data_IF_050909973547
#
_entry.id   IF_050909973547
#
_cell.length_a   1.000
_cell.length_b   1.000
_cell.length_c   1.000
_cell.angle_alpha   90.00
_cell.angle_beta   90.00
_cell.angle_gamma   90.00
#
_symmetry.space_group_name_H-M   'P 1'
#
loop_
_entity.id
_entity.type
_entity.pdbx_description
1 polymer ?
#
# COMPACT_ATOMS: atom_id res chain seq x y z
N UNK A 1 -0.54 -13.64 35.00
CA UNK A 1 -0.23 -12.91 34.26
C UNK A 1 0.66 -13.70 32.69
N UNK A 2 0.10 -13.60 32.01
CA UNK A 2 0.50 -14.05 30.30
C UNK A 2 1.63 -12.85 30.27
N UNK A 3 2.54 -13.65 30.04
CA UNK A 3 4.32 -12.97 29.48
C UNK A 3 4.00 -11.98 28.29
N UNK A 4 4.23 -11.18 28.12
CA UNK A 4 4.00 -10.22 27.20
C UNK A 4 4.60 -10.88 26.00
N UNK A 5 3.24 -11.09 25.00
CA UNK A 5 2.74 -11.24 24.03
C UNK A 5 4.17 -10.74 23.09
N UNK A 6 5.58 -11.39 22.46
CA UNK A 6 7.00 -10.30 21.87
C UNK A 6 5.98 -10.72 20.13
N UNK A 7 5.85 -9.01 19.98
CA UNK A 7 5.56 -9.15 18.91
C UNK A 7 6.37 -10.10 17.45
N UNK A 8 5.82 -10.37 16.40
CA UNK A 8 6.28 -11.22 15.47
C UNK A 8 7.50 -11.45 14.63
N UNK A 9 7.85 -9.90 14.28
CA UNK A 9 8.93 -9.68 13.68
C UNK A 9 10.13 -8.75 14.88
N UNK A 10 10.06 -8.88 16.56
CA UNK A 10 10.95 -8.83 17.20
C UNK A 10 12.36 -9.33 17.22
N UNK A 11 13.48 -8.08 17.50
CA UNK A 11 14.79 -8.15 16.54
C UNK A 11 14.75 -8.87 14.77
N UNK A 12 13.95 -8.96 14.11
CA UNK A 12 14.23 -8.14 12.69
C UNK A 12 15.12 -6.57 12.67
N UNK A 13 16.11 -6.38 11.73
CA UNK A 13 16.58 -4.93 11.83
C UNK A 13 16.63 -4.77 10.08
N UNK A 14 15.68 -3.46 10.42
CA UNK A 14 15.49 -3.24 8.77
C UNK A 14 16.50 -1.49 8.59
N UNK A 15 17.09 -1.37 7.62
CA UNK A 15 17.31 -0.13 7.10
C UNK A 15 16.59 0.11 5.80
N UNK A 16 15.52 1.57 6.19
CA UNK A 16 14.82 2.15 5.38
C UNK A 16 15.73 2.96 4.38
N UNK A 17 16.45 2.80 3.27
CA UNK A 17 16.98 3.75 2.75
C UNK A 17 16.14 4.12 1.62
N UNK A 18 14.99 4.01 0.98
CA UNK A 18 13.95 4.68 0.58
C UNK A 18 13.51 5.66 0.11
N UNK A 19 12.80 6.49 -0.18
CA UNK A 19 12.08 7.58 -0.33
C UNK A 19 10.95 7.89 -0.97
N UNK A 20 10.00 8.59 -0.65
CA UNK A 20 8.60 8.67 -0.89
C UNK A 20 7.37 7.65 -0.54
N UNK A 21 7.52 6.61 -1.52
CA UNK A 21 5.51 5.78 -0.78
C UNK A 21 5.95 4.13 -0.82
N UNK A 22 6.37 3.51 -2.09
CA UNK A 22 6.75 2.38 -1.93
C UNK A 22 7.43 1.56 -0.64
N UNK A 23 8.64 1.69 -1.48
CA UNK A 23 9.23 1.23 -0.11
C UNK A 23 9.79 1.73 1.53
N UNK A 24 9.37 2.90 1.88
CA UNK A 24 9.09 3.31 2.74
C UNK A 24 7.92 2.50 3.66
N UNK A 25 6.80 2.46 3.02
CA UNK A 25 5.18 1.59 3.37
C UNK A 25 5.62 0.16 3.34
N UNK A 26 6.59 -0.65 2.55
CA UNK A 26 6.78 -1.99 2.76
C UNK A 26 7.81 -1.65 4.74
N UNK A 27 8.50 -0.95 4.44
CA UNK A 27 9.35 -0.94 5.84
C UNK A 27 8.25 -0.33 6.90
N UNK A 28 7.66 0.11 7.14
CA UNK A 28 6.35 0.57 8.00
C UNK A 28 5.79 -0.45 8.45
N UNK A 29 5.32 -1.07 7.21
CA UNK A 29 4.33 -2.53 8.04
C UNK A 29 5.20 -3.63 8.17
N UNK A 30 6.53 -3.79 8.03
CA UNK A 30 7.62 -4.95 8.96
C UNK A 30 7.24 -4.07 10.21
N UNK A 31 7.86 -2.63 10.72
CA UNK A 31 7.54 -1.93 12.18
C UNK A 31 6.60 -2.14 12.57
N UNK A 32 5.65 -1.82 12.31
CA UNK A 32 3.89 -2.34 12.85
C UNK A 32 3.89 -3.66 13.15
N UNK A 33 4.51 -4.81 12.57
CA UNK A 33 4.58 -6.25 13.61
C UNK A 33 6.05 -6.20 14.29
N UNK A 34 6.81 -4.98 14.82
CA UNK A 34 7.86 -5.65 15.74
C UNK A 34 9.73 -5.35 15.33
N UNK A 35 9.56 -5.21 13.82
CA UNK A 35 10.58 -4.87 13.48
C UNK A 35 11.23 -3.55 13.82
N UNK A 36 12.49 -3.49 14.36
CA UNK A 36 13.22 -2.53 14.56
C UNK A 36 13.63 -1.58 12.82
N UNK A 37 13.20 -0.68 12.75
CA UNK A 37 13.09 -0.07 11.52
C UNK A 37 14.26 1.23 11.55
N UNK A 38 15.67 1.71 11.03
CA UNK A 38 16.08 2.88 11.19
C UNK A 38 15.65 3.66 9.40
N UNK A 39 15.05 4.77 9.53
CA UNK A 39 15.03 5.43 8.62
C UNK A 39 16.52 6.48 8.35
N UNK A 40 17.56 6.39 7.03
CA UNK A 40 17.84 7.06 6.76
C UNK A 40 17.69 7.74 5.65
N UNK A 41 18.28 8.84 5.75
CA UNK A 41 18.17 10.36 4.96
C UNK A 41 19.20 10.75 4.77
N UNK A 42 18.94 11.75 3.66
CA UNK A 42 20.14 12.28 3.80
C UNK A 42 20.30 13.92 4.08
N UNK A 43 21.38 14.35 4.63
CA UNK A 43 21.21 15.44 6.22
C UNK A 43 21.01 16.79 6.03
N UNK A 44 21.06 17.05 4.22
CA UNK A 44 20.44 18.09 3.85
C UNK A 44 18.85 18.15 2.75
N UNK A 45 19.09 16.88 2.80
CA UNK A 45 17.53 16.46 1.64
C UNK A 45 16.94 15.63 2.45
N UNK A 46 15.85 16.05 3.22
CA UNK A 46 15.24 15.26 3.57
C UNK A 46 14.14 14.48 2.77
N UNK A 47 13.51 12.86 3.35
CA UNK A 47 12.28 12.69 2.35
C UNK A 47 11.51 13.32 2.02
N UNK A 48 11.29 13.47 0.77
CA UNK A 48 10.05 14.45 0.02
C UNK A 48 8.42 14.23 0.50
N UNK A 49 8.36 12.57 1.52
CA UNK A 49 7.12 12.48 1.78
C UNK A 49 6.81 13.20 3.09
N UNK A 50 8.18 14.01 4.01
CA UNK A 50 7.71 15.32 5.01
C UNK A 50 6.88 16.26 4.38
N UNK A 51 6.96 16.44 3.33
CA UNK A 51 6.77 17.43 2.97
C UNK A 51 5.37 17.34 1.67
N UNK A 52 4.95 15.93 1.90
CA UNK A 52 4.01 15.92 0.78
C UNK A 52 2.28 15.94 1.11
N UNK A 53 1.67 16.76 0.54
CA UNK A 53 0.23 16.80 1.01
C UNK A 53 -0.16 17.77 1.75
N UNK A 54 -1.41 17.46 2.55
CA UNK A 54 -1.32 18.15 3.94
C UNK A 54 -0.84 18.32 5.58
N UNK A 55 -0.62 19.63 5.82
CA UNK A 55 0.67 20.29 6.96
C UNK A 55 -0.35 20.66 7.86
N UNK A 56 0.33 19.96 9.58
CA UNK A 56 -0.41 21.22 10.23
C UNK A 56 0.99 21.53 11.11
N UNK A 57 1.07 23.03 11.64
CA UNK A 57 1.93 23.80 12.38
C UNK A 57 2.99 23.34 11.34
N UNK A 58 3.41 23.17 10.61
CA UNK A 58 4.43 22.86 9.70
C UNK A 58 4.62 21.44 9.35
N UNK A 59 4.24 20.65 10.17
CA UNK A 59 4.77 18.76 10.02
C UNK A 59 3.80 18.15 9.28
N UNK A 60 4.38 17.37 8.11
CA UNK A 60 3.71 17.10 7.11
C UNK A 60 2.66 15.66 7.81
N UNK A 61 1.50 15.73 7.83
CA UNK A 61 0.86 14.57 7.63
C UNK A 61 0.78 13.66 7.33
N UNK A 62 1.36 13.26 6.19
CA UNK A 62 2.01 12.01 5.45
C UNK A 62 3.02 11.32 6.16
N UNK A 63 3.58 12.15 6.77
CA UNK A 63 5.23 11.49 6.69
C UNK A 63 4.96 11.05 8.64
N UNK A 64 3.81 11.48 8.90
CA UNK A 64 3.16 11.11 10.77
C UNK A 64 3.15 9.91 10.22
N UNK A 65 2.11 9.52 9.28
CA UNK A 65 1.70 8.11 8.96
C UNK A 65 2.59 7.04 8.71
N UNK A 66 3.49 7.87 7.43
CA UNK A 66 4.66 6.37 6.69
C UNK A 66 5.61 6.96 7.90
N UNK A 67 5.92 7.16 8.29
CA UNK A 67 7.37 7.35 9.13
C UNK A 67 7.25 6.61 10.40
N UNK A 68 5.92 6.10 10.83
CA UNK A 68 5.47 5.67 12.00
C UNK A 68 6.13 4.10 12.41
N UNK A 69 6.63 4.10 14.02
CA UNK A 69 7.74 2.76 14.19
C UNK A 69 9.19 2.95 13.36
N UNK A 70 9.50 4.19 13.05
CA UNK A 70 10.96 3.85 12.93
C UNK A 70 11.24 4.98 13.79
N UNK A 71 12.83 4.79 13.97
CA UNK A 71 13.59 5.49 14.20
C UNK A 71 14.23 6.61 13.13
N UNK A 72 14.72 7.82 13.26
CA UNK A 72 15.46 8.75 11.86
C UNK A 72 16.61 8.98 11.77
N UNK A 73 17.09 8.59 11.30
CA UNK A 73 18.59 9.34 11.33
C UNK A 73 19.30 9.84 9.91
N UNK A 74 20.22 10.52 10.01
CA UNK A 74 20.68 11.08 8.70
C UNK A 74 22.24 10.59 8.47
N UNK A 75 22.32 10.19 7.40
CA UNK A 75 23.71 9.70 6.51
C UNK A 75 23.76 10.22 4.82
N UNK A 76 25.03 11.02 4.90
CA UNK A 76 24.85 11.31 2.78
C UNK A 76 26.42 9.73 2.51
N UNK A 77 25.05 8.78 2.05
CA UNK A 77 25.50 7.58 1.13
C UNK A 77 26.57 7.81 0.38
N UNK A 78 26.82 9.10 -0.48
CA UNK A 78 27.47 9.20 -1.53
C UNK A 78 29.31 9.96 -0.97
N UNK A 79 29.08 9.92 0.40
CA UNK A 79 30.10 10.27 1.28
C UNK A 79 30.81 9.33 1.67
N UNK A 80 32.51 9.23 1.82
CA UNK A 80 33.00 7.83 2.17
C UNK A 80 32.64 7.11 3.19
N UNK A 81 32.70 8.22 4.45
CA UNK A 81 32.50 7.95 6.23
C UNK A 81 30.78 7.70 5.87
N UNK A 82 30.18 8.11 5.42
CA UNK A 82 29.17 7.53 5.23
C UNK A 82 29.14 5.91 4.22
N UNK A 83 29.10 5.82 3.48
CA UNK A 83 29.37 4.72 2.91
C UNK A 83 29.89 3.32 4.04
N UNK A 84 31.05 3.49 5.09
CA UNK A 84 31.69 3.15 5.71
C UNK A 84 30.45 2.98 6.67
N UNK A 85 29.88 3.70 7.25
CA UNK A 85 29.05 4.01 8.22
C UNK A 85 27.81 2.90 7.66
N UNK A 86 27.60 2.97 6.43
CA UNK A 86 25.99 1.88 6.04
C UNK A 86 26.55 0.63 5.76
N UNK A 87 27.67 0.24 5.72
CA UNK A 87 28.21 -1.04 6.02
C UNK A 87 28.53 -1.82 6.68
N UNK A 88 28.97 -0.89 7.98
CA UNK A 88 28.74 -1.41 9.50
C UNK A 88 27.39 -1.82 9.63
N UNK A 89 26.72 -0.54 9.48
CA UNK A 89 25.11 -0.93 10.14
C UNK A 89 24.48 -2.01 8.99
N UNK A 90 24.64 -2.65 7.92
CA UNK A 90 24.35 -3.64 6.98
C UNK A 90 25.04 -4.96 7.49
N UNK A 91 26.34 -4.77 8.34
CA UNK A 91 27.14 -5.92 9.08
C UNK A 91 25.69 -6.88 10.12
N UNK A 92 25.06 -5.87 10.64
CA UNK A 92 24.21 -6.27 11.66
C UNK A 92 22.81 -6.13 11.32
N UNK A 93 22.80 -6.17 10.14
CA UNK A 93 20.81 -5.55 9.49
C UNK A 93 20.49 -7.05 8.57
N UNK A 94 19.30 -7.04 8.98
CA UNK A 94 18.32 -8.45 8.17
C UNK A 94 18.05 -7.97 6.62
N UNK A 95 17.91 -6.58 6.44
CA UNK A 95 16.85 -6.08 5.41
C UNK A 95 16.85 -4.66 5.30
N UNK A 96 17.53 -4.64 3.98
CA UNK A 96 17.91 -3.19 3.67
C UNK A 96 16.58 -2.98 2.78
N UNK A 97 15.87 -1.68 2.84
CA UNK A 97 15.02 -1.43 1.42
C UNK A 97 15.61 -0.48 0.72
N UNK A 98 15.50 -0.12 -0.85
CA UNK A 98 15.64 1.03 -1.38
C UNK A 98 14.81 1.22 -2.74
N UNK A 99 15.26 2.31 -3.05
CA UNK A 99 14.33 2.52 -4.67
C UNK A 99 14.71 3.53 -5.33
N UNK A 100 16.35 3.74 -4.93
CA UNK A 100 16.98 4.39 -6.19
C UNK A 100 17.18 4.44 -7.37
N UNK A 101 17.25 5.09 -8.04
CA UNK A 101 17.98 4.39 -9.63
C UNK A 101 18.46 3.58 -9.58
N UNK A 102 18.29 2.42 -10.90
CA UNK A 102 19.07 1.25 -10.91
C UNK A 102 21.14 1.52 -11.06
N UNK A 103 22.04 1.27 -10.35
CA UNK A 103 23.38 1.45 -10.81
C UNK A 103 23.47 2.80 -9.39
N UNK A 104 23.20 3.35 -8.86
CA UNK A 104 23.02 4.49 -7.87
C UNK A 104 23.57 4.02 -6.42
N UNK A 105 23.35 3.19 -6.11
CA UNK A 105 24.02 1.95 -5.00
C UNK A 105 25.21 1.50 -5.53
N UNK A 106 25.45 1.25 -6.73
CA UNK A 106 26.66 0.35 -7.18
C UNK A 106 27.81 1.72 -7.32
N UNK A 107 27.29 3.18 -7.70
CA UNK A 107 28.48 3.99 -7.36
C UNK A 107 28.59 4.40 -7.15
N UNK A 108 27.95 4.05 -5.27
CA UNK A 108 28.69 4.14 -4.13
C UNK A 108 29.50 3.13 -3.55
N UNK A 109 29.33 1.96 -4.49
CA UNK A 109 29.93 0.79 -3.87
C UNK A 109 29.32 0.29 -2.84
N UNK A 110 27.95 0.67 -2.41
CA UNK A 110 26.94 -0.20 -1.80
C UNK A 110 26.68 -1.00 -2.59
N UNK A 111 26.66 -1.89 -3.75
CA UNK A 111 25.92 -2.65 -4.69
C UNK A 111 25.39 -3.72 -3.47
N UNK A 112 25.09 -4.98 -4.01
CA UNK A 112 25.08 -6.17 -3.63
C UNK A 112 26.34 -7.06 -3.09
N UNK A 113 27.34 -7.09 -4.23
CA UNK A 113 28.78 -7.71 -4.25
C UNK A 113 29.04 -6.73 -2.97
N UNK A 114 29.51 -5.35 -2.59
CA UNK A 114 29.85 -4.93 -1.02
C UNK A 114 29.22 -5.37 -0.08
N UNK A 115 27.50 -5.19 0.37
CA UNK A 115 26.64 -5.43 0.79
C UNK A 115 26.70 -7.00 1.39
N UNK A 116 26.96 -7.97 0.63
CA UNK A 116 26.77 -9.55 0.49
C UNK A 116 28.26 -10.02 1.03
N UNK A 117 29.12 -9.16 0.94
CA UNK A 117 30.39 -9.68 1.44
C UNK A 117 30.55 -9.02 3.10
N UNK A 118 30.10 -8.41 3.46
CA UNK A 118 29.75 -7.52 5.29
C UNK A 118 28.92 -8.54 5.72
N UNK A 119 27.79 -9.03 4.98
CA UNK A 119 26.47 -9.74 5.73
C UNK A 119 26.15 -10.91 4.46
N UNK A 120 25.83 -11.73 4.66
CA UNK A 120 25.76 -12.99 2.91
C UNK A 120 24.18 -13.40 3.51
N UNK A 121 23.59 -12.74 4.90
CA UNK A 121 22.71 -12.90 5.08
C UNK A 121 21.44 -12.04 5.16
N UNK A 122 21.86 -10.71 4.35
CA UNK A 122 21.51 -9.85 4.30
C UNK A 122 19.78 -9.85 3.16
N UNK A 123 19.14 -9.37 3.28
CA UNK A 123 17.63 -9.25 2.05
C UNK A 123 18.14 -7.87 1.86
N UNK A 124 18.52 -7.78 0.51
CA UNK A 124 18.48 -6.46 -0.14
C UNK A 124 17.14 -6.04 -1.42
N UNK A 125 16.31 -5.60 -0.54
CA UNK A 125 14.87 -5.49 -1.27
C UNK A 125 15.19 -4.28 -2.16
N UNK A 126 14.71 -4.13 -3.87
CA UNK A 126 14.96 -2.61 -4.51
C UNK A 126 13.65 -2.38 -5.15
N UNK A 127 12.96 -1.58 -4.95
CA UNK A 127 12.09 -1.01 -5.20
C UNK A 127 11.78 0.34 -6.16
N UNK A 128 11.65 -0.27 -7.73
CA UNK A 128 11.82 0.78 -8.73
C UNK A 128 10.56 0.72 -9.78
N UNK A 129 10.75 1.73 -10.66
CA UNK A 129 9.39 1.98 -11.55
C UNK A 129 9.28 0.33 -12.23
N UNK A 130 10.28 -0.02 -12.62
CA UNK A 130 10.35 -0.95 -14.45
C UNK A 130 11.67 -1.70 -13.77
N UNK A 131 12.15 -2.58 -12.46
CA UNK A 131 12.79 -3.38 -12.37
C UNK A 131 14.35 -2.76 -12.51
N UNK A 132 15.51 -3.58 -12.02
CA UNK A 132 16.71 -3.41 -12.20
C UNK A 132 16.96 -3.80 -13.04
N UNK A 133 16.85 -4.47 -14.36
CA UNK A 133 16.89 -4.44 -15.67
C UNK A 133 16.20 -4.29 -16.80
N UNK A 134 16.16 -4.73 -18.06
CA UNK A 134 15.59 -4.56 -18.98
C UNK A 134 15.90 -3.21 -19.65
N UNK A 135 15.20 -2.48 -21.23
CA UNK A 135 14.93 -1.29 -21.52
C UNK A 135 14.90 -0.08 -20.73
N UNK A 136 13.57 -0.26 -19.79
CA UNK A 136 13.19 1.17 -19.45
C UNK A 136 13.80 1.18 -18.05
N UNK A 137 14.67 0.21 -16.99
CA UNK A 137 15.43 0.16 -16.08
C UNK A 137 15.89 1.30 -15.52
N UNK A 138 16.65 2.06 -16.67
CA UNK A 138 16.68 3.80 -16.17
C UNK A 138 15.82 4.90 -16.51
N UNK A 139 15.00 4.39 -16.84
CA UNK A 139 13.91 5.62 -17.05
C UNK A 139 13.42 6.09 -15.44
N UNK A 140 13.13 7.43 -15.49
CA UNK A 140 12.25 7.90 -14.10
C UNK A 140 10.94 7.05 -14.08
N UNK A 141 10.80 6.31 -12.79
CA UNK A 141 9.15 5.22 -12.34
C UNK A 141 8.68 5.82 -10.84
N UNK A 142 7.47 6.46 -11.24
CA UNK A 142 6.46 6.70 -10.31
C UNK A 142 4.98 5.91 -10.56
N UNK A 143 4.75 5.85 -9.24
CA UNK A 143 3.41 4.83 -9.07
C UNK A 143 2.59 5.37 -10.61
N UNK A 144 2.18 6.20 -10.96
CA UNK A 144 1.23 6.60 -12.15
C UNK A 144 1.82 6.63 -12.81
N UNK A 145 2.70 6.22 -13.07
CA UNK A 145 3.38 5.81 -14.44
C UNK A 145 3.15 3.91 -14.78
N UNK A 146 3.22 3.44 -13.59
CA UNK A 146 2.84 2.15 -13.37
C UNK A 146 1.56 1.66 -13.43
N UNK A 147 0.74 2.76 -13.02
CA UNK A 147 -0.87 2.55 -12.88
C UNK A 147 -1.16 3.18 -14.64
N UNK A 148 -0.45 3.88 -15.52
CA UNK A 148 -0.74 3.72 -16.99
C UNK A 148 -0.31 2.88 -17.80
N UNK A 149 0.93 2.00 -17.43
CA UNK A 149 1.64 1.14 -18.22
C UNK A 149 0.89 0.34 -18.21
N UNK A 150 0.65 -0.16 -16.97
CA UNK A 150 0.12 -1.97 -16.24
C UNK A 150 -1.89 -2.32 -17.40
N UNK A 151 -2.10 -1.14 -17.33
CA UNK A 151 -3.52 -1.41 -18.34
C UNK A 151 -4.57 -1.18 -17.35
N UNK A 152 -4.36 -0.63 -16.02
CA UNK A 152 -5.36 -0.06 -15.08
C UNK A 152 -6.15 1.21 -15.44
N UNK A 153 -5.48 1.77 -16.07
CA UNK A 153 -5.74 3.56 -16.43
C UNK A 153 -7.11 2.96 -17.84
N UNK A 154 -6.52 2.25 -18.54
CA UNK A 154 -6.60 1.92 -19.73
C UNK A 154 -8.32 1.34 -19.62
N UNK A 155 -8.70 0.50 -18.39
CA UNK A 155 -9.76 -0.08 -18.02
C UNK A 155 -10.54 0.45 -17.06
N UNK A 156 -10.11 1.66 -16.71
CA UNK A 156 -10.55 2.50 -15.54
C UNK A 156 -11.26 3.66 -15.82
N UNK A 157 -12.45 3.84 -15.33
CA UNK A 157 -13.32 5.42 -15.94
C UNK A 157 -14.54 4.36 -16.78
N UNK A 158 -15.28 5.72 -17.53
CA UNK A 158 -16.64 6.01 -18.21
C UNK A 158 -16.22 5.73 -19.86
N UNK A 159 -17.29 4.57 -20.37
CA UNK A 159 -16.45 4.26 -21.90
C UNK A 159 -16.07 5.52 -22.93
N UNK A 160 -17.01 6.95 -23.00
CA UNK A 160 -16.97 7.71 -23.62
C UNK A 160 -16.28 8.65 -23.03
N UNK A 161 -15.32 8.67 -22.02
CA UNK A 161 -13.92 9.50 -21.23
C UNK A 161 -12.64 8.69 -21.73
N UNK A 162 -11.77 9.97 -21.25
CA UNK A 162 -10.46 9.73 -21.14
C UNK A 162 -10.37 8.74 -20.06
N UNK A 163 -8.77 8.05 -19.94
CA UNK A 163 -8.35 6.97 -19.50
C UNK A 163 -8.35 7.60 -17.99
N UNK A 164 -8.64 7.01 -16.83
CA UNK A 164 -8.46 7.44 -15.57
C UNK A 164 -7.76 6.72 -14.63
N UNK A 165 -7.22 7.54 -14.04
CA UNK A 165 -5.69 7.38 -12.83
C UNK A 165 -6.75 7.48 -11.47
N UNK A 166 -6.16 6.99 -10.43
CA UNK A 166 -6.65 6.71 -9.33
C UNK A 166 -5.91 8.16 -8.72
N UNK A 167 -6.97 9.33 -7.56
CA UNK A 167 -6.17 10.43 -7.09
C UNK A 167 -5.11 10.38 -6.09
N UNK A 168 -4.89 8.94 -6.06
CA UNK A 168 -3.80 8.58 -4.58
C UNK A 168 -2.53 7.58 -5.39
N UNK A 169 -1.53 7.44 -4.90
CA UNK A 169 -0.28 6.29 -5.41
C UNK A 169 -1.03 5.09 -4.94
N UNK A 170 -1.88 4.23 -6.09
CA UNK A 170 -2.45 3.05 -5.97
C UNK A 170 -1.30 2.02 -6.16
N UNK A 171 -0.56 1.83 -7.47
CA UNK A 171 0.44 1.11 -7.65
C UNK A 171 1.78 1.21 -6.62
N UNK A 172 2.17 2.57 -5.91
CA UNK A 172 3.28 2.10 -4.91
C UNK A 172 2.63 2.24 -3.77
N UNK A 173 1.09 1.71 -3.35
CA UNK A 173 0.74 0.90 -2.13
C UNK A 173 0.54 -0.13 -2.50
N UNK A 174 0.12 -0.73 -3.76
CA UNK A 174 0.41 -2.68 -3.88
C UNK A 174 1.67 -3.05 -4.03
N UNK A 175 2.40 -1.98 -4.72
CA UNK A 175 3.43 -1.99 -4.72
C UNK A 175 4.46 -2.83 -3.26
N UNK A 176 4.45 -1.73 -2.14
CA UNK A 176 4.72 -1.78 -0.70
C UNK A 176 4.29 -2.91 -0.09
N UNK A 177 2.44 -2.97 -0.03
CA UNK A 177 2.36 -4.15 0.50
C UNK A 177 3.01 -5.64 -0.08
N UNK A 178 3.23 -5.96 -1.74
CA UNK A 178 3.98 -6.82 -1.96
C UNK A 178 5.80 -7.12 -2.05
N UNK A 179 5.88 -5.85 -1.77
CA UNK A 179 7.73 -5.77 -1.40
C UNK A 179 7.72 -6.26 0.08
N UNK A 180 6.94 -5.91 0.94
CA UNK A 180 6.73 -6.74 2.60
C UNK A 180 6.52 -8.25 2.44
N UNK A 181 5.83 -8.39 1.36
CA UNK A 181 5.46 -10.29 1.45
C UNK A 181 6.71 -10.77 0.91
N UNK A 182 7.34 -9.96 -0.16
CA UNK A 182 8.36 -10.60 -1.14
C UNK A 182 9.88 -10.68 0.13
N UNK A 183 9.97 -9.84 1.11
CA UNK A 183 10.97 -9.81 1.82
C UNK A 183 10.52 -10.67 2.95
N UNK A 184 9.42 -10.98 3.35
CA UNK A 184 8.79 -12.10 4.39
C UNK A 184 9.14 -13.75 3.86
N UNK A 185 9.39 -13.64 2.24
CA UNK A 185 9.47 -14.75 1.39
C UNK A 185 10.58 -14.74 1.36
N UNK A 186 11.75 -14.07 1.64
CA UNK A 186 13.16 -14.09 0.73
C UNK A 186 13.79 -14.11 2.30
N UNK A 187 13.14 -13.66 3.60
CA UNK A 187 13.67 -14.22 4.89
C UNK A 187 12.82 -15.71 5.38
N UNK A 188 11.81 -16.26 5.21
CA UNK A 188 11.81 -17.62 5.01
C UNK A 188 12.81 -18.16 4.60
N UNK A 189 12.91 -17.88 2.75
CA UNK A 189 14.12 -18.47 2.29
C UNK A 189 15.36 -19.00 3.49
N UNK A 190 15.94 -17.63 3.49
CA UNK A 190 17.23 -17.24 4.04
C UNK A 190 17.08 -18.07 5.61
N UNK A 191 16.07 -18.50 6.09
CA UNK A 191 16.32 -19.05 7.89
C UNK A 191 16.51 -20.83 6.78
N UNK A 192 15.86 -21.64 5.61
CA UNK A 192 16.56 -22.47 5.23
C UNK A 192 17.46 -22.67 4.67
N UNK A 193 18.21 -21.50 3.69
CA UNK A 193 19.45 -21.70 3.15
C UNK A 193 20.38 -21.10 3.73
N UNK A 194 20.49 -20.55 4.27
CA UNK A 194 21.84 -19.61 5.55
C UNK A 194 21.91 -18.22 4.80
N UNK A 195 21.66 -18.33 3.41
CA UNK A 195 22.26 -16.94 2.88
C UNK A 195 20.54 -16.31 2.81
N UNK A 196 21.06 -14.51 2.40
CA UNK A 196 20.12 -13.78 1.93
C UNK A 196 20.40 -13.91 0.43
N UNK A 197 19.61 -12.64 0.07
CA UNK A 197 19.08 -12.75 -1.38
C UNK A 197 18.37 -11.34 -1.57
N UNK A 198 18.45 -10.73 -3.23
CA UNK A 198 17.73 -9.20 -3.75
C UNK A 198 16.80 -9.54 -4.18
N UNK A 199 15.82 -8.98 -3.81
CA UNK A 199 14.69 -8.63 -3.88
C UNK A 199 14.57 -7.72 -5.07
N UNK A 200 14.49 -8.11 -6.13
CA UNK A 200 13.55 -6.79 -7.34
C UNK A 200 12.60 -6.86 -7.72
N UNK A 201 11.83 -5.33 -7.41
CA UNK A 201 10.61 -5.46 -7.50
C UNK A 201 10.61 -4.03 -8.17
N UNK A 202 9.62 -4.45 -9.37
CA UNK A 202 9.07 -3.31 -10.50
C UNK A 202 7.51 -2.92 -9.94
N UNK A 203 7.41 -1.86 -9.96
CA UNK A 203 6.30 -0.96 -9.72
C UNK A 203 4.88 -1.81 -10.55
N UNK A 204 5.74 -1.75 -11.54
CA UNK A 204 4.44 -2.29 -12.95
C UNK A 204 3.83 -3.71 -12.61
N UNK A 205 4.27 -4.35 -12.29
CA UNK A 205 4.13 -6.08 -11.98
C UNK A 205 3.42 -6.15 -10.99
N UNK A 206 3.31 -5.79 -9.60
CA UNK A 206 1.52 -5.66 -8.69
C UNK A 206 0.80 -5.45 -9.41
N UNK A 207 1.07 -4.46 -9.82
CA UNK A 207 -0.51 -4.01 -10.64
C UNK A 207 -1.02 -4.38 -11.18
N UNK A 208 -0.07 -5.32 -12.28
CA UNK A 208 -0.44 -5.80 -13.73
C UNK A 208 -1.46 -7.13 -12.99
N UNK A 209 -0.53 -7.53 -11.66
CA UNK A 209 -1.16 -8.93 -11.85
C UNK A 209 -2.48 -8.77 -10.56
N UNK A 210 -2.46 -7.57 -10.05
CA UNK A 210 -3.91 -7.09 -9.41
C UNK A 210 -5.10 -7.21 -10.42
N UNK A 211 -5.12 -6.97 -11.95
CA UNK A 211 -5.85 -6.51 -12.84
C UNK A 211 -6.13 -7.93 -13.22
N UNK A 212 -6.07 -9.06 -12.68
CA UNK A 212 -6.58 -10.02 -13.03
C UNK A 212 -5.85 -10.99 -14.27
N UNK A 213 -7.19 -11.68 -15.20
CA UNK A 213 -6.39 -12.69 -15.93
C UNK A 213 -6.68 -11.87 -17.83
N UNK A 214 -6.11 -10.75 -17.54
CA UNK A 214 -6.07 -9.80 -18.84
C UNK A 214 -5.21 -10.43 -19.84
N UNK A 215 -4.11 -10.02 -19.24
CA UNK A 215 -3.00 -10.78 -20.25
C UNK A 215 -3.25 -12.40 -20.98
N UNK A 216 -4.08 -13.01 -20.40
CA UNK A 216 -4.40 -14.44 -20.65
C UNK A 216 -5.92 -14.44 -21.77
N UNK A 217 -6.70 -13.47 -21.18
CA UNK A 217 -8.23 -13.33 -21.78
C UNK A 217 -7.67 -12.59 -23.01
N UNK A 218 -6.55 -11.83 -23.99
CA UNK A 218 -5.84 -11.39 -24.70
C UNK A 218 -5.62 -12.40 -25.22
N UNK A 219 -4.25 -13.19 -24.89
CA UNK A 219 -3.47 -14.26 -25.41
C UNK A 219 -4.15 -15.25 -26.11
N UNK A 220 -5.70 -16.13 -25.41
CA UNK A 220 -6.34 -16.80 -25.84
C UNK A 220 -7.62 -16.52 -26.77
N UNK A 221 -7.94 -14.72 -26.67
CA UNK A 221 -9.36 -14.65 -26.88
C UNK A 221 -9.50 -13.43 -27.77
N UNK A 222 -8.08 -12.83 -28.07
CA UNK A 222 -7.99 -11.81 -28.41
C UNK A 222 -8.74 -10.55 -27.77
N UNK A 223 -9.16 -10.70 -26.47
CA UNK A 223 -10.06 -9.94 -26.01
C UNK A 223 -9.11 -9.16 -24.83
N UNK A 224 -9.26 -7.69 -25.26
CA UNK A 224 -9.21 -6.24 -24.55
C UNK A 224 -10.01 -5.91 -23.88
N UNK A 225 -10.21 -5.84 -22.60
CA UNK A 225 -11.20 -4.81 -21.71
C UNK A 225 -11.46 -3.91 -22.09
N UNK A 226 -12.77 -2.96 -22.29
CA UNK A 226 -12.94 -1.54 -22.96
C UNK A 226 -13.63 -1.18 -20.98
N UNK A 227 -13.19 -0.05 -20.93
CA UNK A 227 -13.27 0.66 -19.63
C UNK A 227 -15.49 0.74 -19.57
N UNK A 228 -15.88 0.56 -18.48
CA UNK A 228 -17.53 -0.02 -18.36
C UNK A 228 -17.92 0.99 -17.25
N UNK A 229 -17.29 2.47 -17.05
CA UNK A 229 -17.65 2.84 -15.66
C UNK A 229 -17.79 2.42 -14.36
N UNK A 230 -18.60 2.46 -13.79
CA UNK A 230 -19.33 1.27 -12.38
C UNK A 230 -19.50 -0.02 -12.78
N UNK A 231 -19.89 -0.15 -13.51
CA UNK A 231 -20.45 -1.78 -14.30
C UNK A 231 -19.34 -3.07 -14.05
N UNK A 232 -19.61 -4.25 -14.49
CA UNK A 232 -18.68 -5.03 -14.24
C UNK A 232 -18.34 -5.58 -15.70
N UNK A 233 -17.33 -6.31 -16.36
CA UNK A 233 -18.41 -7.48 -17.45
C UNK A 233 -18.59 -8.84 -17.25
N UNK A 234 -18.63 -9.05 -15.68
CA UNK A 234 -18.44 -10.70 -15.11
C UNK A 234 -19.58 -10.77 -14.51
N UNK A 235 -20.11 -9.22 -13.87
CA UNK A 235 -22.07 -9.78 -13.71
C UNK A 235 -22.50 -8.17 -13.41
N UNK A 236 -24.03 -8.93 -13.16
CA UNK A 236 -24.79 -7.48 -13.23
C UNK A 236 -25.99 -8.06 -12.12
N UNK A 237 -26.76 -6.95 -11.27
CA UNK A 237 -27.02 -5.79 -11.07
C UNK A 237 -24.97 -5.58 -10.40
N UNK A 238 -24.74 -4.51 -11.05
CA UNK A 238 -23.59 -3.74 -10.19
C UNK A 238 -22.94 -2.36 -10.34
N UNK A 239 -23.49 -1.39 -9.58
CA UNK A 239 -22.97 -0.32 -9.88
C UNK A 239 -22.96 0.48 -8.92
N UNK A 240 -23.02 1.96 -9.05
CA UNK A 240 -22.90 3.17 -8.07
C UNK A 240 -24.62 3.54 -8.15
N UNK A 241 -25.39 3.57 -7.24
CA UNK A 241 -26.89 4.36 -7.50
C UNK A 241 -27.02 5.61 -6.88
N UNK A 242 -27.96 6.57 -7.02
CA UNK A 242 -27.89 7.79 -6.18
C UNK A 242 -29.41 7.68 -5.84
N UNK A 243 -29.67 7.94 -4.34
CA UNK A 243 -30.84 7.79 -3.36
C UNK A 243 -31.56 9.20 -3.69
N UNK A 244 -32.66 9.19 -3.02
CA UNK A 244 -33.95 10.30 -2.96
C UNK A 244 -33.24 11.31 -2.29
N UNK A 245 -32.05 11.14 -1.25
CA UNK A 245 -31.29 12.36 -0.28
C UNK A 245 -29.97 12.65 -0.54
N UNK A 246 -29.69 12.54 -2.12
CA UNK A 246 -28.65 12.19 -3.14
C UNK A 246 -27.46 12.39 -2.54
N UNK A 247 -27.16 11.43 -2.02
CA UNK A 247 -26.27 10.42 -1.66
C UNK A 247 -25.83 9.24 -2.46
N UNK A 248 -25.01 8.53 -2.16
CA UNK A 248 -24.55 7.00 -2.76
C UNK A 248 -24.33 6.18 -2.21
N UNK A 249 -25.50 4.78 -2.97
CA UNK A 249 -25.04 3.62 -2.65
C UNK A 249 -23.81 2.45 -3.84
N UNK A 250 -23.57 1.71 -3.23
CA UNK A 250 -22.51 0.28 -4.31
C UNK A 250 -23.36 -0.45 -4.24
N UNK A 251 -24.26 -1.36 -5.58
CA UNK A 251 -24.54 -2.84 -5.34
C UNK A 251 -23.29 -3.91 -5.93
N UNK A 252 -23.99 -4.94 -5.21
CA UNK A 252 -23.32 -6.34 -5.73
C UNK A 252 -24.05 -7.30 -5.91
N UNK A 253 -23.83 -8.09 -6.68
CA UNK A 253 -24.52 -9.42 -7.09
C UNK A 253 -23.83 -10.25 -7.98
N UNK A 254 -22.40 -10.94 -7.13
CA UNK A 254 -21.81 -11.52 -7.57
C UNK A 254 -22.06 -12.97 -7.56
N UNK A 255 -23.35 -13.48 -6.76
CA UNK A 255 -23.86 -14.48 -6.48
C UNK A 255 -24.88 -14.60 -7.16
N UNK A 256 -25.29 -15.56 -8.25
CA UNK A 256 -26.63 -15.56 -8.77
C UNK A 256 -28.01 -15.50 -7.29
N UNK A 257 -28.57 -16.07 -5.96
CA UNK A 257 -29.33 -15.74 -5.42
C UNK A 257 -29.32 -14.63 -4.55
N UNK A 258 -27.92 -13.80 -4.82
CA UNK A 258 -28.16 -12.15 -4.32
C UNK A 258 -28.94 -11.23 -6.08
N UNK A 259 -28.27 -11.46 -7.00
CA UNK A 259 -28.83 -10.85 -7.88
C UNK A 259 -30.22 -11.41 -8.30
N UNK A 260 -30.80 -12.50 -7.39
CA UNK A 260 -32.76 -12.81 -7.90
C UNK A 260 -33.29 -12.21 -6.73
N UNK A 261 -32.88 -12.28 -5.41
CA UNK A 261 -33.03 -11.45 -4.37
C UNK A 261 -32.89 -9.74 -4.59
N UNK A 262 -32.42 -9.09 -5.10
CA UNK A 262 -32.25 -7.92 -5.65
C UNK A 262 -33.78 -7.51 -6.40
N UNK A 263 -33.88 -8.64 -7.34
CA UNK A 263 -34.72 -8.58 -8.35
C UNK A 263 -36.24 -8.50 -7.93
N UNK A 264 -36.54 -9.27 -6.59
CA UNK A 264 -37.47 -9.50 -5.96
C UNK A 264 -37.74 -8.40 -5.08
N UNK A 265 -36.54 -7.87 -4.45
CA UNK A 265 -36.42 -6.15 -3.55
C UNK A 265 -37.10 -5.39 -4.62
N UNK A 266 -36.37 -5.40 -5.77
CA UNK A 266 -37.08 -4.12 -6.37
C UNK A 266 -38.25 -3.83 -7.20
N UNK A 267 -38.71 -5.35 -7.17
CA UNK A 267 -40.54 -5.50 -7.64
C UNK A 267 -40.39 -5.91 -8.97
N UNK A 268 -39.24 -6.60 -9.44
CA UNK A 268 -38.74 -6.95 -10.90
C UNK A 268 -38.17 -8.52 -10.95
N UNK A 269 -39.37 -9.67 -10.34
CA UNK A 269 -39.18 -10.78 -10.07
C UNK A 269 -38.82 -11.81 -11.66
N UNK A 270 -40.19 -10.73 -12.89
CA UNK A 270 -39.97 -11.42 -13.98
C UNK A 270 -38.51 -11.71 -14.38
N UNK A 271 -37.71 -10.48 -14.17
CA UNK A 271 -36.27 -10.45 -15.11
C UNK A 271 -35.69 -11.91 -14.55
N UNK A 272 -35.46 -12.57 -13.77
CA UNK A 272 -35.35 -13.88 -13.19
C UNK A 272 -35.62 -14.91 -14.24
N UNK A 273 -36.72 -14.88 -14.85
CA UNK A 273 -37.59 -15.98 -15.62
C UNK A 273 -36.59 -15.79 -17.08
N UNK A 274 -35.90 -14.62 -17.64
CA UNK A 274 -34.85 -14.31 -18.86
C UNK A 274 -34.37 -15.63 -18.64
N UNK A 275 -33.70 -16.03 -20.29
CA UNK A 275 -32.64 -16.97 -20.26
C UNK A 275 -31.42 -16.58 -20.18
N UNK A 276 -31.45 -14.80 -20.31
CA UNK A 276 -29.95 -14.39 -19.93
C UNK A 276 -29.92 -13.73 -18.63
N UNK A 277 -30.50 -14.23 -17.55
CA UNK A 277 -30.31 -14.12 -16.01
C UNK A 277 -29.80 -14.93 -15.35
N UNK A 278 -29.58 -16.80 -16.24
CA UNK A 278 -28.96 -17.70 -15.46
C UNK A 278 -27.57 -17.33 -15.42
N UNK A 279 -26.86 -16.49 -16.05
CA UNK A 279 -25.30 -16.64 -15.89
C UNK A 279 -24.88 -14.83 -15.31
N UNK A 280 -23.57 -14.68 -14.35
CA UNK A 280 -23.78 -13.06 -14.25
C UNK A 280 -22.95 -12.80 -15.44
N UNK A 281 -21.99 -13.06 -16.74
CA UNK A 281 -21.87 -12.60 -17.75
C UNK A 281 -22.73 -12.08 -19.08
N UNK A 282 -23.73 -12.97 -18.80
CA UNK A 282 -24.96 -12.86 -19.53
C UNK A 282 -26.30 -11.77 -19.09
N UNK A 283 -26.12 -11.54 -17.46
CA UNK A 283 -26.67 -10.51 -17.20
C UNK A 283 -25.74 -9.10 -17.27
N UNK A 284 -24.48 -9.47 -17.17
CA UNK A 284 -23.32 -8.25 -17.39
C UNK A 284 -23.99 -7.39 -18.99
N UNK A 285 -24.75 -8.34 -19.56
CA UNK A 285 -24.91 -7.49 -21.42
C UNK A 285 -26.10 -7.28 -20.89
N UNK A 286 -27.18 -7.46 -20.50
CA UNK A 286 -28.57 -6.84 -19.92
C UNK A 286 -28.25 -5.32 -18.55
N UNK A 287 -26.60 -5.10 -18.07
CA UNK A 287 -26.38 -4.30 -17.59
C UNK A 287 -27.83 -3.13 -17.56
N UNK A 288 -28.03 -2.64 -18.86
CA UNK A 288 -29.16 -1.30 -18.60
C UNK A 288 -30.53 -1.48 -18.28
N UNK A 289 -30.86 -3.12 -18.56
CA UNK A 289 -32.33 -2.98 -17.90
C UNK A 289 -32.23 -3.64 -16.67
N UNK A 290 -30.99 -3.71 -16.07
CA UNK A 290 -30.99 -3.98 -14.50
C UNK A 290 -30.53 -3.00 -13.83
N UNK A 291 -29.55 -1.76 -14.22
CA UNK A 291 -29.74 -0.88 -13.45
C UNK A 291 -30.72 0.13 -14.09
N UNK A 292 -31.69 0.01 -14.71
CA UNK A 292 -32.93 0.83 -14.86
C UNK A 292 -33.88 0.52 -13.92
N UNK A 293 -33.98 -0.86 -12.94
CA UNK A 293 -35.01 -1.49 -12.32
C UNK A 293 -34.28 -1.07 -11.04
N UNK A 294 -32.81 -1.16 -10.58
CA UNK A 294 -32.50 -1.15 -9.22
C UNK A 294 -32.76 0.22 -8.88
N UNK A 295 -31.65 1.29 -10.17
CA UNK A 295 -31.75 2.43 -10.13
C UNK A 295 -32.64 3.11 -10.02
N UNK A 296 -33.86 2.85 -10.54
CA UNK A 296 -35.19 3.40 -10.62
C UNK A 296 -35.91 3.25 -8.95
N UNK A 297 -35.74 1.98 -8.55
CA UNK A 297 -35.78 1.82 -6.88
C UNK A 297 -35.34 2.79 -6.19
N UNK A 298 -33.90 2.42 -6.29
CA UNK A 298 -32.94 3.35 -5.37
C UNK A 298 -33.31 4.98 -5.18
N UNK A 299 -33.36 5.30 -6.46
CA UNK A 299 -33.31 7.01 -6.56
C UNK A 299 -35.11 7.43 -5.62
N UNK A 300 -36.13 6.44 -5.57
CA UNK A 300 -36.89 6.99 -4.77
C UNK A 300 -37.23 6.84 -3.61
N UNK A 301 -35.97 6.07 -2.91
CA UNK A 301 -35.65 6.23 -1.48
C UNK A 301 -34.53 6.87 -0.82
N UNK A 302 -34.42 6.93 0.41
CA UNK A 302 -33.52 7.65 1.34
C UNK A 302 -32.26 6.62 1.62
N UNK A 303 -31.29 6.94 1.53
CA UNK A 303 -29.58 5.61 1.49
C UNK A 303 -30.28 5.08 2.89
N UNK A 304 -30.82 5.51 3.77
CA UNK A 304 -31.16 4.83 5.25
C UNK A 304 -31.98 3.66 4.87
N UNK A 305 -33.34 4.10 4.12
CA UNK A 305 -34.13 3.05 3.66
C UNK A 305 -33.52 2.02 3.21
N UNK A 306 -32.55 2.22 2.25
CA UNK A 306 -32.33 1.60 1.07
C UNK A 306 -31.31 0.18 1.83
N UNK A 307 -30.54 0.95 2.56
CA UNK A 307 -29.81 -0.05 3.64
C UNK A 307 -30.38 -0.80 4.44
N UNK A 308 -31.55 -0.62 4.68
CA UNK A 308 -32.66 -1.46 5.73
C UNK A 308 -32.80 -2.45 5.44
N UNK A 309 -33.53 -2.21 3.95
CA UNK A 309 -34.51 -2.70 2.64
C UNK A 309 -33.66 -4.22 2.40
N UNK A 310 -32.25 -3.67 1.81
CA UNK A 310 -31.70 -4.82 1.48
C UNK A 310 -31.13 -5.76 2.32
N UNK A 311 -30.46 -4.86 3.82
CA UNK A 311 -30.34 -5.74 4.91
C UNK A 311 -31.19 -7.02 4.92
N UNK A 312 -32.60 -6.53 4.87
CA UNK A 312 -33.49 -7.77 5.22
C UNK A 312 -34.08 -8.68 4.22
N UNK A 313 -33.32 -8.46 3.27
CA UNK A 313 -33.24 -9.11 1.60
C UNK A 313 -32.15 -9.76 1.63
N UNK A 314 -31.16 -9.75 2.62
CA UNK A 314 -29.93 -10.38 2.85
C UNK A 314 -28.96 -10.03 1.23
N UNK A 315 -29.28 -9.09 0.33
CA UNK A 315 -28.91 -8.21 -0.44
C UNK A 315 -27.26 -7.66 -0.57
N UNK A 316 -26.16 -7.79 -1.11
CA UNK A 316 -25.70 -6.87 -0.85
C UNK A 316 -25.46 -5.58 -1.16
N UNK A 317 -25.39 -4.30 -0.46
CA UNK A 317 -25.48 -2.86 -0.42
C UNK A 317 -24.13 -2.24 0.37
N UNK A 318 -23.53 -1.17 -0.19
CA UNK A 318 -22.70 -0.72 0.95
C UNK A 318 -22.77 0.82 0.70
N UNK A 319 -23.09 1.80 1.20
CA UNK A 319 -22.85 3.73 1.12
C UNK A 319 -21.70 4.08 0.65
N UNK A 320 -21.66 4.23 -0.52
CA UNK A 320 -20.28 5.10 -0.75
C UNK A 320 -20.04 6.35 0.47
N UNK A 321 -18.98 6.07 0.93
CA UNK A 321 -18.47 6.83 2.22
C UNK A 321 -17.42 7.28 1.65
N UNK A 322 -17.43 8.94 2.29
CA UNK A 322 -16.11 9.67 2.63
C UNK A 322 -15.70 9.50 3.82
N UNK A 323 -14.20 10.29 4.01
CA UNK A 323 -13.69 10.31 5.11
C UNK A 323 -14.18 10.56 6.86
N UNK A 324 -15.10 11.31 6.77
CA UNK A 324 -16.20 11.35 7.39
C UNK A 324 -17.16 10.70 8.38
N UNK A 325 -17.81 10.17 7.34
CA UNK A 325 -18.60 8.88 6.99
C UNK A 325 -17.82 7.33 8.03
N UNK A 326 -16.42 7.24 7.20
CA UNK A 326 -15.57 6.30 8.12
C UNK A 326 -14.86 6.47 9.06
N UNK A 327 -14.76 7.93 10.02
CA UNK A 327 -14.53 8.35 10.92
C UNK A 327 -15.48 8.12 11.49
N UNK A 328 -16.91 7.94 11.70
CA UNK A 328 -17.65 7.11 12.27
C UNK A 328 -18.76 6.32 12.23
N UNK A 329 -17.89 5.58 11.54
CA UNK A 329 -18.74 4.24 11.02
C UNK A 329 -18.41 3.30 12.17
N UNK A 330 -19.68 2.29 12.52
CA UNK A 330 -19.75 1.17 13.71
C UNK A 330 -18.71 0.61 13.57
N UNK A 331 -18.69 0.25 12.33
CA UNK A 331 -17.50 -1.19 11.78
C UNK A 331 -16.27 -0.68 11.72
N UNK A 332 -15.82 0.23 11.82
CA UNK A 332 -14.60 0.52 11.86
C UNK A 332 -13.79 0.74 12.65
N UNK A 333 -14.69 1.44 13.69
CA UNK A 333 -14.95 1.66 15.18
C UNK A 333 -14.87 0.30 15.66
N UNK A 334 -15.65 -0.85 15.42
CA UNK A 334 -15.68 -2.07 16.19
C UNK A 334 -14.33 -2.80 15.87
N UNK A 335 -13.72 -2.53 14.65
CA UNK A 335 -12.23 -3.08 14.23
C UNK A 335 -11.31 -2.37 14.43
N UNK A 336 -11.28 -1.57 15.09
CA UNK A 336 -9.82 -0.64 15.42
C UNK A 336 -9.31 0.15 14.72
N UNK A 337 -9.86 0.41 13.37
CA UNK A 337 -8.90 0.39 11.85
C UNK A 337 -8.60 1.69 12.28
N UNK A 338 -9.51 2.84 12.57
CA UNK A 338 -8.45 4.09 13.06
C UNK A 338 -8.32 4.10 14.79
N UNK A 339 -6.91 4.32 14.80
CA UNK A 339 -6.32 4.17 15.92
C UNK A 339 -5.74 5.69 16.73
N UNK A 340 -5.60 6.22 17.63
CA UNK A 340 -4.69 7.24 18.25
C UNK A 340 -3.68 6.99 18.77
N UNK A 341 -2.65 7.79 18.33
CA UNK A 341 -1.44 7.70 18.45
C UNK A 341 -1.02 8.77 19.34
N UNK A 342 -0.24 9.19 20.45
CA UNK A 342 0.15 10.48 20.99
C UNK A 342 1.36 10.62 20.21
N UNK A 343 1.79 12.12 20.04
CA UNK A 343 2.58 12.89 18.99
C UNK A 343 2.95 14.12 19.57
N UNK A 344 4.87 13.75 20.00
CA UNK A 344 4.92 14.82 20.89
C UNK A 344 4.82 16.24 19.93
N UNK A 345 4.71 15.94 18.70
CA UNK A 345 4.99 17.97 17.67
C UNK A 345 3.10 18.02 18.09
N UNK A 346 1.88 17.25 17.80
CA UNK A 346 0.87 17.36 17.23
C UNK A 346 0.23 17.13 18.35
N UNK A 347 0.06 16.63 19.36
CA UNK A 347 -0.50 15.77 20.46
C UNK A 347 -1.25 14.73 20.12
N UNK A 348 -2.23 14.48 19.96
CA UNK A 348 -2.80 12.90 19.42
C UNK A 348 -3.83 12.97 18.30
N UNK A 349 -3.10 11.48 17.07
CA UNK A 349 -3.11 11.95 16.16
C UNK A 349 -3.85 10.87 15.86
N UNK A 350 -5.05 10.28 15.27
CA UNK A 350 -6.16 9.75 14.59
C UNK A 350 -5.63 9.47 13.00
N UNK A 351 -5.49 8.22 12.73
CA UNK A 351 -4.60 7.16 11.75
C UNK A 351 -4.94 6.26 11.32
N UNK A 352 -4.74 5.62 10.49
CA UNK A 352 -5.20 4.13 10.20
C UNK A 352 -4.35 3.02 10.92
N UNK A 353 -4.47 2.08 11.66
CA UNK A 353 -4.06 1.27 12.53
C UNK A 353 -3.31 0.57 11.43
N UNK A 354 -2.45 -0.75 12.31
CA UNK A 354 -1.77 -2.07 11.78
C UNK A 354 -2.93 -2.93 10.88
N UNK A 355 -2.57 -2.92 9.74
CA UNK A 355 -3.53 -3.31 8.31
C UNK A 355 -4.44 -4.79 8.83
N UNK A 356 -3.49 -5.94 9.56
CA UNK A 356 -4.16 -7.02 10.30
C UNK A 356 -4.28 -7.41 12.19
N UNK A 357 -5.06 -7.68 12.19
CA UNK A 357 -5.31 -8.81 13.26
C UNK A 357 -4.45 -9.84 13.72
N UNK A 358 -3.01 -10.29 14.14
CA UNK A 358 -2.88 -11.46 14.73
C UNK A 358 -3.21 -12.01 16.51
N UNK A 359 -4.19 -12.42 16.53
CA UNK A 359 -4.90 -13.59 17.86
C UNK A 359 -3.37 -13.69 18.90
N UNK A 360 -2.49 -13.62 18.55
CA UNK A 360 -1.10 -14.48 19.36
C UNK A 360 -0.61 -13.01 19.72
N UNK A 361 -0.08 -12.77 18.47
CA UNK A 361 0.96 -11.76 18.23
C UNK A 361 0.99 -10.43 17.69
N UNK A 362 -0.08 -9.52 18.33
CA UNK A 362 -0.54 -8.27 17.53
C UNK A 362 0.05 -6.98 16.94
N UNK A 363 0.03 -6.81 15.90
CA UNK A 363 1.05 -5.47 15.40
C UNK A 363 0.71 -4.33 16.47
N UNK A 364 1.48 -3.02 16.46
CA UNK A 364 1.44 -2.25 17.03
C UNK A 364 1.73 -0.87 16.72
N UNK A 365 1.26 0.10 16.80
CA UNK A 365 1.97 1.61 16.18
C UNK A 365 2.39 2.12 17.50
N UNK A 366 3.63 1.93 18.23
CA UNK A 366 4.72 2.90 18.83
C UNK A 366 4.59 3.94 19.12
N UNK A 367 4.63 4.46 18.16
CA UNK A 367 5.00 6.78 17.91
C UNK A 367 4.52 6.45 16.24
N UNK A 368 4.24 7.81 15.91
CA UNK A 368 4.28 8.64 15.05
C UNK A 368 5.44 8.83 13.90
N UNK A 369 5.64 9.39 13.12
CA UNK A 369 6.62 9.92 12.19
C UNK A 369 7.61 10.64 12.92
N UNK A 370 8.66 10.22 13.31
CA UNK A 370 9.71 11.27 14.29
C UNK A 370 10.36 12.39 13.18
N UNK A 371 10.42 13.43 13.62
CA UNK A 371 11.39 14.48 13.55
C UNK A 371 12.76 14.17 12.60
N UNK A 372 13.22 14.67 11.88
CA UNK A 372 14.12 14.29 10.82
C UNK A 372 15.74 14.22 11.57
N UNK A 373 16.51 13.22 11.29
CA UNK A 373 17.49 12.69 12.02
C UNK A 373 17.57 12.77 13.27
N UNK A 374 16.39 12.74 14.09
CA UNK A 374 15.78 12.52 15.71
C UNK A 374 16.86 11.37 16.33
N UNK A 375 17.14 10.27 15.74
CA UNK A 375 17.79 9.50 16.38
C UNK A 375 18.99 9.27 15.85
N UNK A 376 19.87 10.02 15.29
CA UNK A 376 21.23 10.15 14.91
C UNK A 376 22.26 9.74 15.40
N UNK A 377 22.29 10.14 16.93
CA UNK A 377 23.39 10.09 17.66
C UNK A 377 23.31 8.90 18.42
N UNK A 378 21.97 8.88 18.99
CA UNK A 378 21.68 6.77 19.74
C UNK A 378 21.91 6.00 18.27
N UNK A 379 21.56 5.52 17.41
CA UNK A 379 21.77 4.85 16.12
C UNK A 379 22.99 4.89 15.94
N UNK A 380 24.29 5.89 15.77
CA UNK A 380 25.67 5.78 15.36
C UNK A 380 26.41 4.83 16.93
N UNK A 381 25.71 5.89 18.21
CA UNK A 381 26.49 5.58 19.27
C UNK A 381 26.18 3.56 19.74
N UNK A 382 25.16 3.56 19.39
CA UNK A 382 24.40 1.78 19.39
C UNK A 382 25.45 1.00 18.28
N UNK A 383 25.83 1.19 17.29
CA UNK A 383 26.90 0.66 16.34
C UNK A 383 28.19 1.00 17.00
N UNK A 384 28.42 1.49 18.22
CA UNK A 384 30.24 1.51 18.79
C UNK A 384 30.54 2.69 18.20
N UNK A 385 30.09 4.32 17.28
CA UNK A 385 30.64 5.23 17.34
C UNK A 385 31.18 6.01 18.50
N UNK A 386 32.42 6.40 18.59
CA UNK A 386 32.63 7.29 19.22
C UNK A 386 31.96 8.63 19.03
N UNK A 387 32.14 9.81 19.86
CA UNK A 387 32.23 11.39 20.10
C UNK A 387 32.93 11.79 18.44
N UNK A 388 34.07 11.07 18.37
CA UNK A 388 35.60 11.67 17.67
C UNK A 388 34.90 11.26 16.37
N UNK A 389 34.35 9.81 16.13
CA UNK A 389 33.76 9.61 15.01
C UNK A 389 32.53 10.24 14.32
N UNK A 390 31.68 10.91 15.37
CA UNK A 390 30.22 11.89 15.38
C UNK A 390 30.81 12.91 14.59
N UNK A 391 32.16 13.47 15.27
CA UNK A 391 32.65 14.84 14.72
C UNK A 391 33.34 14.60 13.45
N UNK A 392 33.91 13.68 13.14
CA UNK A 392 34.85 13.56 11.45
C UNK A 392 33.46 13.14 11.02
N UNK A 393 32.55 12.33 10.95
CA UNK A 393 31.30 12.47 10.12
C UNK A 393 30.59 13.92 9.68
N UNK A 394 30.46 14.73 10.88
CA UNK A 394 29.94 16.37 10.71
C UNK A 394 31.22 16.78 10.11
N UNK A 395 32.16 16.58 9.87
CA UNK A 395 33.22 17.79 9.00
C UNK A 395 33.09 17.32 7.87
N UNK A 396 33.00 16.14 7.91
CA UNK A 396 32.86 15.10 6.08
C UNK A 396 31.94 15.81 5.72
N UNK A 397 30.41 16.23 6.24
CA UNK A 397 29.15 16.34 6.06
C UNK A 397 28.86 15.30 5.47
N UNK A 398 28.83 14.11 6.32
CA UNK A 398 28.50 13.01 5.90
C UNK A 398 26.72 12.49 7.06
N UNK A 399 26.90 13.40 8.30
CA UNK A 399 25.91 13.55 8.85
C UNK A 399 25.58 15.11 9.26
#
# INVERSE_FOLDING_TARGET
MTAPTTAPLTGLRVLDLATLFAGPMAATLLGDFGAEVVKIEHPTKPDPSRGHGPSKDGVGLWWKMLGRNKRTMTLDLSKPGGRATLLRLAAGTDVIIENFRPGTLEKWDLGWPELSAVNPRLVLARVTGFGQFGPYAHRPGFGTLAEAMSGFAAITGEPDAPPTLPPFGLADSIAGLTTAYAVMTALAARDRTGEGQVVDMALIEPILAALGPQPLWYDQLGHVQPRTGNRSPNNAPRGVYRTADGTWVAVSTSAQSVAERVMHLVGRPELIDEPWFATGADRARHADVLDEAVGGWIAARTRTDVMAAFEKAEAAVAPVQDVRDVMQDPQYQALDTITTVDDPELGPLRMQNVLFRLSATPGAIRWAGRPHGADTEEVLTELGLSPDDLTALRAEGAL
#
